data_IF_731706510022
#
_entry.id   IF_731706510022
#
_cell.length_a   1.000
_cell.length_b   1.000
_cell.length_c   1.000
_cell.angle_alpha   90.00
_cell.angle_beta   90.00
_cell.angle_gamma   90.00
#
_symmetry.space_group_name_H-M   'P 1'
#
loop_
_entity.id
_entity.type
_entity.pdbx_description
1 polymer ?
#
# COMPACT_ATOMS: atom_id res chain seq x y z
N UNK A 1 55.54 18.71 11.76
CA UNK A 1 54.58 17.36 13.15
C UNK A 1 52.76 17.90 13.09
N UNK A 2 52.21 18.67 11.77
CA UNK A 2 51.19 18.85 11.67
C UNK A 2 50.45 18.17 10.70
N UNK A 3 50.68 17.07 10.66
CA UNK A 3 49.53 16.19 9.54
C UNK A 3 49.06 15.23 9.98
N UNK A 4 48.46 14.97 11.20
CA UNK A 4 48.16 13.58 12.08
C UNK A 4 46.48 14.46 12.42
N UNK A 5 46.04 15.68 12.65
CA UNK A 5 44.64 15.62 13.03
C UNK A 5 43.63 16.18 12.08
N UNK A 6 44.20 16.04 10.67
CA UNK A 6 43.23 16.53 9.39
C UNK A 6 42.29 14.89 9.10
N UNK A 7 43.13 13.73 9.58
CA UNK A 7 42.41 12.74 9.07
C UNK A 7 41.78 12.01 10.01
N UNK A 8 41.42 12.56 11.65
CA UNK A 8 40.64 12.41 12.60
C UNK A 8 39.30 13.00 12.13
N UNK A 9 39.42 14.11 11.88
CA UNK A 9 38.17 14.96 11.54
C UNK A 9 37.66 14.35 10.53
N UNK A 10 38.33 14.23 9.54
CA UNK A 10 37.77 13.16 7.81
C UNK A 10 36.78 12.20 8.58
N UNK A 11 37.71 11.16 9.20
CA UNK A 11 36.80 10.24 9.48
C UNK A 11 35.80 10.03 10.16
N UNK A 12 35.75 11.35 10.94
CA UNK A 12 34.50 11.43 12.19
C UNK A 12 33.37 12.05 11.29
N UNK A 13 33.67 12.78 10.21
CA UNK A 13 32.69 12.96 9.31
C UNK A 13 32.27 12.06 8.47
N UNK A 14 32.45 11.40 8.22
CA UNK A 14 32.19 9.96 7.01
C UNK A 14 31.34 9.46 7.65
N UNK A 15 31.82 8.94 9.44
CA UNK A 15 31.36 8.28 9.75
C UNK A 15 30.26 8.89 10.56
N UNK A 16 30.04 9.94 10.41
CA UNK A 16 28.39 10.68 10.69
C UNK A 16 27.32 11.09 9.62
N UNK A 17 28.48 11.25 8.45
CA UNK A 17 27.35 10.76 7.13
C UNK A 17 26.71 9.37 6.90
N UNK A 18 27.50 8.40 7.52
CA UNK A 18 27.29 7.14 6.87
C UNK A 18 25.80 6.92 8.29
N UNK A 19 25.84 7.04 9.08
CA UNK A 19 25.39 6.71 10.32
C UNK A 19 24.04 7.61 10.48
N UNK A 20 24.22 8.55 9.62
CA UNK A 20 22.71 9.82 9.81
C UNK A 20 21.94 10.08 8.56
N UNK A 21 22.96 10.00 7.39
CA UNK A 21 21.90 10.14 6.29
C UNK A 21 21.95 8.41 5.77
N UNK A 22 23.32 7.93 6.14
CA UNK A 22 23.00 6.34 5.51
C UNK A 22 22.06 5.50 5.88
N UNK A 23 21.58 5.48 7.41
CA UNK A 23 21.00 4.65 8.18
C UNK A 23 19.78 5.37 8.92
N UNK A 24 20.25 6.66 9.61
CA UNK A 24 19.14 6.57 10.45
C UNK A 24 18.14 7.53 9.86
N UNK A 25 18.68 8.37 8.71
CA UNK A 25 17.68 9.28 8.01
C UNK A 25 16.49 8.05 7.07
N UNK A 26 16.79 7.23 6.76
CA UNK A 26 16.48 6.18 5.94
C UNK A 26 15.05 5.73 6.61
N UNK A 27 15.44 4.92 7.87
CA UNK A 27 14.94 4.25 9.22
C UNK A 27 13.62 5.42 9.56
N UNK A 28 14.00 6.63 10.24
CA UNK A 28 12.93 7.87 10.66
C UNK A 28 12.13 8.03 9.47
N UNK A 29 12.99 8.59 8.33
CA UNK A 29 11.61 8.53 6.84
C UNK A 29 10.78 7.69 6.55
N UNK A 30 11.47 6.64 6.58
CA UNK A 30 10.38 4.85 6.07
C UNK A 30 9.56 5.15 6.94
N UNK A 31 9.66 4.86 8.56
CA UNK A 31 8.74 4.96 9.32
C UNK A 31 7.28 6.35 9.29
N UNK A 32 7.66 7.45 8.94
CA UNK A 32 6.77 8.66 9.06
C UNK A 32 6.18 8.16 7.76
N UNK A 33 6.59 8.51 6.48
CA UNK A 33 5.97 8.46 5.42
C UNK A 33 5.53 7.21 5.14
N UNK A 34 5.79 5.70 5.74
CA UNK A 34 5.33 4.41 5.23
C UNK A 34 4.44 4.05 6.14
N UNK A 35 4.67 4.15 7.48
CA UNK A 35 3.68 3.36 8.69
C UNK A 35 2.95 4.22 9.01
N UNK A 36 3.49 5.67 9.05
CA UNK A 36 2.43 6.63 9.58
C UNK A 36 1.29 7.14 8.35
N UNK A 37 2.10 7.71 7.73
CA UNK A 37 1.59 8.47 6.09
C UNK A 37 0.80 8.17 5.75
N UNK A 38 1.71 7.14 4.60
CA UNK A 38 0.58 5.91 3.71
C UNK A 38 0.26 5.12 4.25
N UNK A 39 -0.01 4.66 5.77
CA UNK A 39 -0.71 3.56 6.38
C UNK A 39 -1.83 4.68 6.76
N UNK A 40 -2.06 5.61 6.90
CA UNK A 40 -3.13 5.92 7.18
C UNK A 40 -3.89 6.35 6.07
N UNK A 41 -3.18 6.56 4.88
CA UNK A 41 -4.24 7.45 3.68
C UNK A 41 -4.87 5.80 3.54
N UNK A 42 -3.88 5.01 3.13
CA UNK A 42 -4.41 3.34 3.27
C UNK A 42 -6.08 3.43 3.72
N UNK A 43 -5.79 2.96 5.23
CA UNK A 43 -6.80 3.24 5.93
C UNK A 43 -7.99 4.11 5.44
N UNK A 44 -7.83 5.53 5.29
CA UNK A 44 -8.49 6.48 4.94
C UNK A 44 -9.64 6.11 3.53
N UNK A 45 -8.59 5.54 2.75
CA UNK A 45 -9.60 5.36 0.98
C UNK A 45 -9.90 4.02 1.40
N UNK A 46 -9.65 3.13 2.38
CA UNK A 46 -10.40 1.76 2.49
C UNK A 46 -11.84 2.19 3.00
N UNK A 47 -11.92 3.31 4.28
CA UNK A 47 -12.97 3.59 4.74
C UNK A 47 -13.79 4.60 4.14
N UNK A 48 -13.61 5.83 3.44
CA UNK A 48 -14.13 5.95 2.23
C UNK A 48 -14.75 5.14 1.33
N UNK A 49 -14.33 4.05 0.58
CA UNK A 49 -14.71 3.15 -0.47
C UNK A 49 -15.85 2.41 0.40
N UNK A 50 -15.65 1.67 1.72
CA UNK A 50 -16.72 1.13 2.28
C UNK A 50 -18.07 1.81 2.35
N UNK A 51 -18.20 3.33 2.83
CA UNK A 51 -18.83 3.94 3.05
C UNK A 51 -19.62 4.75 1.39
N UNK A 52 -18.67 4.82 0.49
CA UNK A 52 -19.53 4.64 -1.15
C UNK A 52 -20.06 3.31 -1.42
N UNK A 53 -19.57 2.32 -1.33
CA UNK A 53 -20.29 1.13 -1.75
C UNK A 53 -21.52 0.91 -0.99
N UNK A 54 -21.29 1.32 0.37
CA UNK A 54 -22.58 1.13 1.40
C UNK A 54 -23.62 2.37 0.55
N UNK A 55 -23.70 3.53 0.68
CA UNK A 55 -24.92 4.20 -0.15
C UNK A 55 -25.18 4.21 -1.88
N UNK A 56 -24.16 3.27 -2.33
CA UNK A 56 -24.65 2.92 -3.53
C UNK A 56 -25.38 1.97 -3.11
N UNK A 57 -25.27 0.38 -2.84
CA UNK A 57 -26.09 -0.37 -2.61
C UNK A 57 -27.35 -0.01 -1.39
N UNK A 58 -27.19 0.73 -0.51
CA UNK A 58 -28.72 1.51 -0.35
C UNK A 58 -29.26 2.21 -1.10
N UNK A 59 -29.05 2.50 -2.32
CA UNK A 59 -29.64 3.38 -3.68
C UNK A 59 -30.44 2.39 -4.53
N UNK A 60 -29.67 1.40 -4.55
CA UNK A 60 -29.89 -0.03 -5.32
C UNK A 60 -30.98 -0.33 -5.08
N UNK A 61 -31.05 -0.77 -3.48
CA UNK A 61 -32.09 -1.22 -2.93
C UNK A 61 -33.30 -0.84 -2.60
N UNK A 62 -33.88 0.95 -2.73
CA UNK A 62 -34.57 2.00 -3.03
C UNK A 62 -34.94 1.82 -4.46
N UNK A 63 -33.91 1.29 -5.45
CA UNK A 63 -34.69 1.13 -6.65
C UNK A 63 -35.14 0.40 -6.91
N UNK A 64 -36.24 -0.61 -6.36
CA UNK A 64 -37.41 -1.37 -6.83
C UNK A 64 -37.79 -1.16 -8.28
N UNK A 65 -36.86 -2.21 -8.87
CA UNK A 65 -37.39 -2.40 -10.35
C UNK A 65 -38.22 -3.30 -10.03
N UNK A 66 -39.65 -3.21 -10.52
CA UNK A 66 -40.55 -3.96 -10.71
C UNK A 66 -39.90 -5.33 -10.67
N UNK A 67 -40.88 -6.36 -10.03
CA UNK A 67 -40.01 -8.08 -9.76
C UNK A 67 -40.30 -7.77 -11.55
N UNK A 68 -38.99 -8.71 -11.87
CA UNK A 68 -38.92 -8.97 -13.17
C UNK A 68 -40.07 -10.37 -13.35
N UNK A 69 -40.87 -10.44 -14.51
CA UNK A 69 -41.47 -11.82 -14.24
C UNK A 69 -40.29 -13.30 -14.14
N UNK A 70 -40.42 -13.89 -13.05
CA UNK A 70 -38.86 -14.68 -13.23
C UNK A 70 -39.20 -15.56 -14.50
N UNK A 71 -37.73 -15.84 -15.36
CA UNK A 71 -37.94 -16.63 -16.32
C UNK A 71 -37.94 -18.02 -15.90
N UNK A 72 -39.94 -18.56 -16.48
CA UNK A 72 -40.20 -19.80 -16.65
C UNK A 72 -39.04 -20.21 -17.72
N UNK A 73 -38.19 -21.43 -16.91
CA UNK A 73 -37.24 -22.30 -17.66
C UNK A 73 -36.22 -21.84 -18.03
N UNK A 74 -35.31 -21.98 -16.24
CA UNK A 74 -33.62 -22.35 -16.37
C UNK A 74 -33.75 -24.11 -15.77
N UNK A 75 -33.48 -24.61 -16.67
CA UNK A 75 -33.24 -26.13 -16.42
C UNK A 75 -31.72 -26.32 -16.07
N UNK A 76 -30.83 -25.49 -14.93
CA UNK A 76 -29.81 -25.50 -15.08
C UNK A 76 -29.50 -25.60 -12.98
N UNK A 77 -30.39 -25.21 -12.70
CA UNK A 77 -30.57 -25.16 -11.25
C UNK A 77 -31.10 -26.05 -10.49
N UNK A 78 -31.53 -26.90 -11.35
CA UNK A 78 -32.86 -27.49 -10.44
C UNK A 78 -32.15 -28.67 -9.37
N UNK A 79 -32.09 -28.79 -8.17
CA UNK A 79 -31.82 -29.38 -7.31
C UNK A 79 -30.31 -29.83 -6.92
N UNK A 80 -29.80 -28.93 -5.74
CA UNK A 80 -29.22 -29.61 -5.22
C UNK A 80 -29.76 -29.47 -3.70
N UNK A 81 -31.20 -30.36 -4.36
CA UNK A 81 -31.51 -30.70 -2.68
C UNK A 81 -30.85 -31.97 -2.35
N UNK A 82 -30.64 -31.74 -0.78
CA UNK A 82 -29.83 -32.77 -0.17
C UNK A 82 -30.89 -34.33 -0.39
N UNK A 83 -29.76 -35.32 -1.01
CA UNK A 83 -30.59 -36.56 -0.83
C UNK A 83 -30.35 -37.39 0.49
N UNK A 84 -31.75 -37.63 1.14
CA UNK A 84 -32.18 -38.06 2.07
C UNK A 84 -31.30 -39.64 2.11
N UNK A 85 -31.33 -40.01 1.52
CA UNK A 85 -30.64 -41.55 1.33
C UNK A 85 -28.87 -41.22 1.05
N UNK A 86 -28.14 -39.97 1.03
CA UNK A 86 -27.20 -40.07 1.13
C UNK A 86 -26.20 -39.94 2.42
N UNK A 87 -25.85 -41.32 2.17
CA UNK A 87 -24.76 -40.96 3.94
C UNK A 87 -23.35 -39.93 4.10
N UNK A 88 -23.28 -39.58 3.36
CA UNK A 88 -22.34 -38.44 3.60
C UNK A 88 -22.52 -37.06 3.37
N UNK A 89 -24.03 -36.70 3.58
CA UNK A 89 -24.64 -35.68 3.54
C UNK A 89 -24.44 -34.90 4.58
N UNK A 90 -23.48 -34.06 5.17
CA UNK A 90 -23.15 -33.12 6.08
C UNK A 90 -24.53 -32.26 7.07
N UNK A 91 -25.30 -32.48 8.59
CA UNK A 91 -25.75 -32.52 9.33
C UNK A 91 -25.73 -30.98 9.27
N UNK A 92 -25.06 -30.09 8.26
CA UNK A 92 -24.75 -28.43 8.73
C UNK A 92 -25.60 -27.59 8.04
N UNK A 93 -26.91 -27.99 7.02
CA UNK A 93 -27.47 -27.36 6.10
C UNK A 93 -28.20 -25.73 6.78
N UNK A 94 -28.65 -26.56 8.14
CA UNK A 94 -29.48 -25.13 8.68
C UNK A 94 -28.35 -23.82 9.07
N UNK A 95 -27.88 -23.76 9.80
CA UNK A 95 -27.07 -22.94 10.49
C UNK A 95 -26.23 -22.02 9.09
N UNK A 96 -26.03 -22.68 8.10
CA UNK A 96 -25.03 -22.80 6.97
C UNK A 96 -26.04 -21.77 6.13
N UNK A 97 -27.47 -21.86 5.70
CA UNK A 97 -28.44 -21.23 5.00
C UNK A 97 -28.99 -19.82 5.84
N UNK A 98 -28.80 -19.69 7.31
CA UNK A 98 -28.90 -18.51 7.60
C UNK A 98 -27.60 -17.63 7.65
N UNK A 99 -26.57 -18.19 7.80
CA UNK A 99 -25.09 -17.14 7.48
C UNK A 99 -25.31 -16.82 6.43
N UNK A 100 -25.38 -17.56 4.84
CA UNK A 100 -25.57 -17.12 3.51
C UNK A 100 -26.74 -16.16 3.32
N UNK A 101 -27.63 -16.26 4.10
CA UNK A 101 -29.09 -15.16 3.58
C UNK A 101 -28.51 -14.05 4.90
N UNK A 102 -28.04 -13.90 5.65
CA UNK A 102 -27.20 -12.33 6.12
C UNK A 102 -26.28 -11.93 5.55
N UNK A 103 -25.12 -12.90 5.13
CA UNK A 103 -24.49 -12.11 3.92
C UNK A 103 -24.87 -12.30 2.65
N UNK A 104 -25.22 -11.12 2.59
CA UNK A 104 -25.72 -10.46 0.69
C UNK A 104 -24.23 -11.19 -0.42
N UNK A 105 -24.69 -10.84 -1.41
CA UNK A 105 -23.54 -11.03 -2.40
C UNK A 105 -22.54 -10.68 -1.62
N UNK A 106 -20.94 -11.26 -1.71
CA UNK A 106 -19.97 -10.91 -1.16
C UNK A 106 -19.94 -9.07 -2.16
N UNK A 107 -19.76 -7.90 -1.76
CA UNK A 107 -19.24 -6.76 -2.03
C UNK A 107 -18.44 -6.83 -3.02
N UNK A 108 -19.09 -6.64 -4.52
CA UNK A 108 -17.59 -6.87 -5.61
C UNK A 108 -17.17 -5.89 -5.06
N UNK A 109 -15.58 -6.07 -5.03
CA UNK A 109 -14.49 -4.92 -4.83
C UNK A 109 -14.13 -4.11 -5.95
N UNK A 110 -14.89 -2.23 -5.31
CA UNK A 110 -15.00 -1.44 -5.84
C UNK A 110 -13.45 -1.62 -6.94
N UNK A 111 -13.95 -2.56 -8.50
CA UNK A 111 -12.66 -2.38 -9.15
C UNK A 111 -12.57 -0.44 -9.78
N UNK A 112 -13.02 0.25 -9.50
CA UNK A 112 -12.59 1.99 -9.71
C UNK A 112 -13.16 2.73 -8.23
N UNK A 113 -11.69 3.50 -8.22
CA UNK A 113 -12.12 4.46 -7.10
C UNK A 113 -12.26 5.56 -8.17
N UNK A 114 -12.70 6.80 -7.43
CA UNK A 114 -12.68 8.03 -8.47
C UNK A 114 -11.63 8.24 -8.93
N UNK A 115 -11.49 9.13 -10.16
CA UNK A 115 -11.63 9.06 -11.25
C UNK A 115 -10.64 8.21 -12.34
N UNK A 116 -10.83 6.82 -12.36
CA UNK A 116 -9.84 6.18 -13.21
C UNK A 116 -8.48 5.35 -12.28
N UNK A 117 -8.36 5.67 -11.61
CA UNK A 117 -7.18 5.04 -10.59
C UNK A 117 -7.21 3.84 -10.16
N UNK A 118 -6.70 2.79 -10.09
CA UNK A 118 -6.84 1.78 -9.49
C UNK A 118 -6.48 1.54 -7.92
N UNK A 119 -7.50 0.81 -7.03
CA UNK A 119 -7.32 0.95 -5.87
C UNK A 119 -6.44 0.85 -5.16
N UNK A 120 -5.62 1.62 -4.41
CA UNK A 120 -4.66 1.78 -3.73
C UNK A 120 -3.47 2.36 -4.51
N UNK A 121 -3.44 2.90 -5.49
CA UNK A 121 -2.54 3.84 -6.07
C UNK A 121 -2.19 5.18 -5.48
N UNK A 122 -3.21 5.77 -4.86
CA UNK A 122 -3.82 7.42 -4.33
C UNK A 122 -3.21 7.49 -3.09
N UNK A 123 -2.73 6.42 -1.99
CA UNK A 123 -1.81 6.76 -1.05
C UNK A 123 -0.34 6.40 -1.55
N UNK A 124 0.07 5.76 -2.20
CA UNK A 124 1.56 5.92 -2.68
C UNK A 124 1.93 6.89 -3.90
N UNK A 125 1.17 7.02 -4.49
CA UNK A 125 1.22 8.50 -5.14
C UNK A 125 1.36 9.99 -3.98
N UNK A 126 0.61 10.12 -3.47
CA UNK A 126 0.30 11.15 -2.21
C UNK A 126 1.55 11.46 -1.09
N UNK A 127 2.16 9.89 -0.92
CA UNK A 127 2.60 9.65 0.06
C UNK A 127 4.29 9.82 -0.73
N UNK A 128 4.41 9.53 -1.92
CA UNK A 128 5.85 9.82 -2.72
C UNK A 128 5.69 11.13 -3.05
N UNK A 129 4.56 11.57 -3.98
CA UNK A 129 4.90 13.35 -3.66
C UNK A 129 5.25 14.06 -2.80
N UNK A 130 5.03 14.22 -1.00
CA UNK A 130 5.03 14.45 0.00
C UNK A 130 6.05 14.76 0.13
N UNK A 131 6.90 12.83 0.29
CA UNK A 131 8.39 12.85 0.47
C UNK A 131 9.48 13.82 -0.45
N UNK A 132 8.77 13.95 -1.77
CA UNK A 132 10.12 14.68 -2.60
C UNK A 132 9.78 15.93 -2.33
N UNK A 133 8.93 16.28 -2.10
CA UNK A 133 8.62 18.01 -1.80
C UNK A 133 9.34 18.33 -0.73
N UNK A 134 9.13 17.52 0.47
CA UNK A 134 10.13 17.61 1.67
C UNK A 134 11.57 18.25 1.69
N UNK A 135 12.07 17.29 0.33
CA UNK A 135 13.35 17.95 -0.10
C UNK A 135 13.69 18.07 -1.27
N UNK A 136 12.92 19.37 -1.42
CA UNK A 136 13.25 20.51 -2.34
C UNK A 136 13.95 21.15 -2.17
N UNK A 137 14.63 21.74 -0.93
CA UNK A 137 15.20 22.43 -0.45
C UNK A 137 17.03 21.84 -0.45
N UNK A 138 17.38 20.65 -1.00
CA UNK A 138 18.59 19.75 -1.28
C UNK A 138 19.20 19.94 -2.58
N UNK A 139 18.21 20.78 -3.58
CA UNK A 139 18.81 21.50 -4.77
C UNK A 139 17.76 20.10 -5.81
N UNK A 140 18.57 19.43 -7.10
CA UNK A 140 17.93 18.74 -7.40
C UNK A 140 17.68 17.37 -7.07
N UNK A 141 17.95 16.79 -5.71
CA UNK A 141 17.67 15.79 -5.20
C UNK A 141 16.39 15.03 -5.41
N UNK A 142 14.97 16.09 -5.28
CA UNK A 142 14.16 16.13 -4.94
C UNK A 142 13.68 15.02 -6.84
N UNK A 143 14.18 14.90 -7.76
CA UNK A 143 13.94 14.64 -8.80
C UNK A 143 14.31 13.16 -8.91
N UNK A 144 15.33 12.63 -8.62
CA UNK A 144 15.65 11.52 -8.00
C UNK A 144 14.81 10.92 -6.56
N UNK A 145 14.76 11.87 -5.82
CA UNK A 145 14.10 11.01 -4.74
C UNK A 145 12.56 10.81 -5.13
N UNK A 146 11.48 10.98 -5.60
CA UNK A 146 10.23 11.02 -6.10
C UNK A 146 9.92 9.98 -6.79
N UNK A 147 10.85 9.35 -7.39
CA UNK A 147 10.52 8.09 -8.31
C UNK A 147 10.72 6.98 -7.65
N UNK A 148 12.40 6.62 -6.68
CA UNK A 148 12.61 6.21 -5.67
C UNK A 148 11.17 5.70 -4.51
N UNK A 149 10.61 7.52 -4.09
CA UNK A 149 9.42 7.11 -3.38
C UNK A 149 8.26 6.65 -3.87
N UNK A 150 8.22 6.15 -5.22
CA UNK A 150 6.78 6.08 -5.52
C UNK A 150 7.35 4.24 -5.60
N UNK A 151 8.83 3.61 -5.97
CA UNK A 151 9.03 2.43 -5.57
C UNK A 151 9.07 2.10 -4.25
N UNK A 152 9.53 2.66 -3.47
CA UNK A 152 9.71 2.39 -2.21
C UNK A 152 8.25 2.34 -1.12
N UNK A 153 7.55 3.41 -1.73
CA UNK A 153 6.24 3.07 -1.34
C UNK A 153 4.78 1.95 -2.18
N UNK A 154 5.24 1.94 -3.53
CA UNK A 154 4.95 0.14 -3.80
C UNK A 154 5.21 -0.83 -2.83
N UNK A 155 6.74 -1.02 -2.70
CA UNK A 155 7.22 -1.90 -1.94
C UNK A 155 6.36 -2.37 -0.93
N UNK A 156 6.43 -1.21 -0.01
CA UNK A 156 5.53 -1.11 1.18
C UNK A 156 3.91 -1.42 0.97
N UNK A 157 3.28 -1.32 -0.15
CA UNK A 157 2.19 -1.97 -0.10
C UNK A 157 1.96 -2.95 -0.16
N UNK A 158 2.91 -3.99 -1.25
CA UNK A 158 2.87 -5.40 -1.55
C UNK A 158 3.13 -6.21 -0.54
N UNK A 159 4.24 -5.53 0.00
CA UNK A 159 4.84 -6.57 1.00
C UNK A 159 3.93 -5.99 2.83
N UNK A 160 3.46 -5.17 3.32
CA UNK A 160 3.16 -4.76 4.90
C UNK A 160 4.55 -5.22 5.47
N UNK A 161 5.49 -4.71 4.72
CA UNK A 161 7.26 -5.30 5.82
C UNK A 161 7.59 -3.74 5.16
N UNK A 162 8.24 -3.29 6.51
CA UNK A 162 8.97 -1.53 6.49
C UNK A 162 10.74 -2.29 5.88
N UNK A 163 10.89 -3.53 6.19
CA UNK A 163 12.01 -3.98 6.18
C UNK A 163 12.77 -3.93 4.60
N UNK A 164 12.07 -3.92 3.48
CA UNK A 164 12.27 -4.51 2.35
C UNK A 164 12.73 -2.62 2.27
N UNK A 165 11.38 -1.73 2.23
CA UNK A 165 11.76 -0.92 1.79
C UNK A 165 12.50 -0.11 2.15
N UNK A 166 13.06 -0.07 3.68
CA UNK A 166 14.18 0.90 4.44
C UNK A 166 15.75 -0.05 3.92
N UNK A 167 15.45 -1.36 3.80
CA UNK A 167 16.69 -1.41 3.41
C UNK A 167 17.03 -1.11 1.98
N UNK A 168 15.94 -1.11 0.69
CA UNK A 168 16.60 -0.29 -0.14
C UNK A 168 16.96 1.00 -0.39
N UNK A 169 16.09 1.49 0.47
CA UNK A 169 16.31 3.39 1.02
C UNK A 169 17.59 3.54 1.85
N UNK A 170 18.12 3.07 2.87
CA UNK A 170 19.77 2.62 3.18
C UNK A 170 20.66 2.13 2.03
N UNK A 171 20.48 1.25 1.08
CA UNK A 171 21.12 0.84 -0.47
C UNK A 171 21.10 2.40 -0.96
N UNK A 172 20.18 3.02 -1.05
CA UNK A 172 20.21 4.07 -2.25
C UNK A 172 21.09 5.38 -1.78
N UNK A 173 20.87 5.79 -0.22
CA UNK A 173 21.40 6.35 0.09
C UNK A 173 23.09 6.57 0.46
N UNK A 174 23.46 4.92 0.64
CA UNK A 174 24.76 4.69 1.01
C UNK A 174 25.61 4.48 -0.19
N UNK A 175 24.62 3.96 -1.33
CA UNK A 175 25.34 4.25 -2.57
C UNK A 175 25.61 5.88 -3.54
N UNK A 176 24.97 6.77 -2.93
CA UNK A 176 24.74 8.28 -3.06
C UNK A 176 26.04 9.10 -2.63
N UNK A 177 26.08 8.09 -1.28
CA UNK A 177 27.33 8.71 -0.40
C UNK A 177 28.70 8.45 -0.77
N UNK A 178 28.53 6.87 -1.19
CA UNK A 178 29.56 6.97 -1.48
C UNK A 178 30.30 7.40 -2.92
N UNK A 179 29.14 7.55 -4.13
CA UNK A 179 29.06 8.13 -5.20
C UNK A 179 29.75 9.73 -4.46
N UNK A 180 29.29 10.33 -4.26
CA UNK A 180 29.61 11.30 -3.71
C UNK A 180 31.09 11.76 -3.37
N UNK A 181 31.19 10.61 -2.43
CA UNK A 181 32.67 10.44 -1.94
C UNK A 181 34.07 10.61 -2.96
N UNK A 182 33.56 9.51 -3.77
CA UNK A 182 34.46 9.00 -5.19
C UNK A 182 34.59 10.10 -6.14
N UNK A 183 33.33 11.16 -6.41
CA UNK A 183 33.79 12.44 -6.55
C UNK A 183 34.66 13.48 -6.15
N UNK A 184 34.68 13.40 -4.80
CA UNK A 184 35.59 14.66 -4.16
C UNK A 184 36.86 13.63 -4.10
N UNK A 185 37.14 12.73 -4.52
CA UNK A 185 38.33 12.22 -4.42
C UNK A 185 38.89 12.26 -6.03
N UNK A 186 37.92 12.50 -7.25
CA UNK A 186 38.61 12.76 -8.85
C UNK A 186 38.74 14.37 -8.78
N UNK A 187 37.69 15.67 -8.10
CA UNK A 187 37.60 16.75 -8.44
C UNK A 187 38.78 17.75 -7.09
#
# INVERSE_FOLDING_TARGET
PVMHDDQHGTATVLLAAVLSAGVTAPVFEEFIFRVLFQGWLERTEDEALGALGKMRFAGDEKRKEPPEPEPADSPLLEEALPDPNNPYSSPLSEPVKKLRKRQGPPPTPPAETAPGLPHGWAPVLISSFVFALVHISQGAAFISLFPLALVLGHLYQRTHRILPSVAAHMTFNLCSLALAWAQALVG
#
